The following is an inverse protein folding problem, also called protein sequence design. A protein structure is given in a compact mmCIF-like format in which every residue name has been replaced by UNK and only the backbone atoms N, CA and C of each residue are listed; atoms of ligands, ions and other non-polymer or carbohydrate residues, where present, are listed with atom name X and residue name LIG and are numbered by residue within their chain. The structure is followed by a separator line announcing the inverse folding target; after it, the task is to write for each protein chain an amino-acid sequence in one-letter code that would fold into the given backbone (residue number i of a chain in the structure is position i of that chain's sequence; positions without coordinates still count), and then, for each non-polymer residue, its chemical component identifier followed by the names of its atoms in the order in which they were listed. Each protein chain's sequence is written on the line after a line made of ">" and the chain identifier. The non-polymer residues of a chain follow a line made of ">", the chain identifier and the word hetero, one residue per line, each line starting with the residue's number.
data_IF_963734482517
#
_entry.id   IF_963734482517
#
_cell.length_a   1.000
_cell.length_b   1.000
_cell.length_c   1.000
_cell.angle_alpha   90.00
_cell.angle_beta   90.00
_cell.angle_gamma   90.00
#
_symmetry.space_group_name_H-M   'P 1'
#
loop_
_entity.id
_entity.type
_entity.pdbx_description
1 polymer ?
#
# COMPACT_ATOMS: atom_id res chain seq x y z
N UNK A 1 28.57 1.35 4.01
CA UNK A 1 27.48 1.62 2.95
C UNK A 1 27.95 2.32 2.18
N UNK A 2 27.75 2.39 0.84
CA UNK A 2 28.08 3.15 0.04
C UNK A 2 26.78 3.55 -1.43
N UNK A 3 26.85 4.94 -1.60
CA UNK A 3 25.24 5.12 -2.30
C UNK A 3 24.75 4.07 -3.02
N UNK A 4 26.01 3.45 -3.73
CA UNK A 4 25.41 2.05 -4.75
C UNK A 4 24.79 0.82 -3.87
N UNK A 5 25.25 0.71 -3.15
CA UNK A 5 24.89 -0.52 -2.42
C UNK A 5 23.28 0.09 -1.74
N UNK A 6 22.77 1.23 -1.31
CA UNK A 6 21.71 1.85 -0.98
C UNK A 6 21.14 1.66 -2.18
N UNK A 7 20.84 2.26 -3.79
CA UNK A 7 20.37 2.10 -4.42
C UNK A 7 19.87 1.07 -5.45
N UNK A 8 20.87 -0.22 -5.06
CA UNK A 8 20.51 -1.78 -5.49
C UNK A 8 19.50 -2.29 -4.32
N UNK A 9 19.86 -1.79 -3.46
CA UNK A 9 18.54 -2.10 -2.36
C UNK A 9 16.70 -1.91 -2.27
N UNK A 10 16.76 -0.44 -3.10
CA UNK A 10 15.00 -0.28 -3.26
C UNK A 10 14.98 -0.38 -4.76
N UNK A 11 16.00 -0.79 -5.55
CA UNK A 11 15.74 -1.49 -6.96
C UNK A 11 15.29 -2.30 -6.64
N UNK A 12 15.30 -3.88 -5.88
CA UNK A 12 14.65 -4.86 -5.48
C UNK A 12 13.60 -4.83 -4.55
N UNK A 13 13.05 -3.84 -3.99
CA UNK A 13 12.09 -4.01 -3.15
C UNK A 13 10.63 -3.58 -4.12
N UNK A 14 9.55 -4.63 -4.18
CA UNK A 14 8.54 -4.71 -4.53
C UNK A 14 7.53 -4.43 -3.80
N UNK A 15 6.91 -3.91 -3.66
CA UNK A 15 5.19 -3.96 -3.48
C UNK A 15 3.80 -4.19 -3.79
N UNK A 16 3.08 -4.66 -3.13
CA UNK A 16 1.35 -5.16 -4.12
C UNK A 16 0.59 -3.90 -3.30
N UNK A 17 -0.25 -3.76 -4.71
CA UNK A 17 -1.26 -2.20 -4.56
C UNK A 17 -2.35 -2.82 -4.75
N UNK A 18 -3.23 -3.05 -3.71
CA UNK A 18 -4.94 -3.31 -4.09
C UNK A 18 -5.15 -1.89 -4.70
N UNK A 19 -5.34 -0.83 -4.54
CA UNK A 19 -5.78 0.58 -5.62
C UNK A 19 -5.07 1.89 -5.21
N UNK A 20 -5.39 2.90 -5.61
CA UNK A 20 -5.13 4.32 -5.57
C UNK A 20 -5.94 5.13 -5.88
N UNK A 21 -5.92 6.05 -5.00
CA UNK A 21 -6.72 7.32 -4.50
C UNK A 21 -5.75 8.42 -4.49
N UNK A 22 -6.21 9.30 -6.32
CA UNK A 22 -5.10 10.41 -6.43
C UNK A 22 -5.26 11.89 -5.58
N UNK A 23 -6.66 11.75 -5.04
CA UNK A 23 -7.42 13.30 -4.48
C UNK A 23 -7.78 12.93 -3.06
N UNK A 24 -7.47 12.42 -2.27
CA UNK A 24 -7.76 11.71 -1.06
C UNK A 24 -8.41 12.96 -0.46
N UNK A 25 -9.35 12.68 0.25
CA UNK A 25 -9.52 14.02 0.95
C UNK A 25 -10.15 14.16 2.23
N UNK A 26 -10.04 12.53 2.50
CA UNK A 26 -10.64 11.87 3.87
C UNK A 26 -9.50 10.93 5.04
N UNK A 27 -8.46 10.64 4.25
CA UNK A 27 -7.43 10.28 4.97
C UNK A 27 -6.58 11.06 5.77
N UNK A 28 -6.99 12.39 5.87
CA UNK A 28 -5.59 12.63 6.55
C UNK A 28 -6.04 14.31 5.86
N UNK A 29 -5.73 15.60 6.91
CA UNK A 29 -5.43 17.01 6.34
C UNK A 29 -4.95 16.90 5.09
N UNK A 30 -5.96 18.01 3.86
CA UNK A 30 -5.31 18.18 2.83
C UNK A 30 -5.36 17.40 1.54
N UNK A 31 -4.72 17.61 0.22
CA UNK A 31 -5.18 16.84 -0.83
C UNK A 31 -4.01 15.68 -0.69
N UNK A 32 -5.02 14.35 -0.27
CA UNK A 32 -3.13 13.48 -0.80
C UNK A 32 -3.58 12.47 -1.91
N UNK A 33 -2.48 11.62 -2.13
CA UNK A 33 -2.04 10.68 -3.10
C UNK A 33 -2.18 8.93 -1.61
N UNK A 34 -3.13 8.41 -1.61
CA UNK A 34 -3.20 7.39 -1.39
C UNK A 34 -2.89 6.05 -2.27
N UNK A 35 -1.79 4.97 -1.10
CA UNK A 35 -1.95 4.00 -1.86
C UNK A 35 -2.52 2.90 -0.84
N UNK A 36 -3.49 2.42 -0.91
CA UNK A 36 -4.22 1.25 -0.65
C UNK A 36 -3.23 -0.05 -0.83
N UNK A 37 -2.29 -0.64 0.51
CA UNK A 37 -1.61 -1.94 -0.36
C UNK A 37 -2.59 -3.12 0.09
N UNK A 38 -1.91 -4.19 -0.55
CA UNK A 38 -2.83 -5.38 -0.51
C UNK A 38 -1.92 -5.82 0.46
N UNK A 39 -3.33 -6.37 1.37
CA UNK A 39 -2.92 -7.63 2.50
C UNK A 39 -2.89 -7.35 3.77
N UNK A 40 -3.75 -8.00 4.74
CA UNK A 40 -3.89 -8.07 5.76
C UNK A 40 -4.44 -8.40 6.88
N UNK A 41 -3.94 -8.65 7.81
CA UNK A 41 -3.62 -10.25 8.95
C UNK A 41 -4.75 -10.05 9.91
N UNK A 42 -5.64 -9.14 9.69
CA UNK A 42 -6.98 -9.07 10.42
C UNK A 42 -7.87 -9.23 9.80
N UNK A 43 -9.05 -9.69 10.47
CA UNK A 43 -10.10 -9.84 10.02
C UNK A 43 -11.62 -9.72 10.67
N UNK A 44 -11.37 -7.90 10.38
CA UNK A 44 -12.24 -7.03 11.55
C UNK A 44 -13.85 -7.49 10.71
N UNK A 45 -14.60 -7.21 11.95
CA UNK A 45 -16.29 -7.25 11.74
C UNK A 45 -16.69 -6.75 10.56
N UNK A 46 -16.64 -5.31 10.85
CA UNK A 46 -16.44 -3.90 9.94
C UNK A 46 -15.41 -3.89 8.93
N UNK A 47 -14.66 -4.83 8.29
CA UNK A 47 -13.77 -4.18 7.64
C UNK A 47 -14.62 -3.16 6.55
N UNK A 48 -13.76 -2.17 6.13
CA UNK A 48 -14.10 -1.14 5.07
C UNK A 48 -14.00 -1.90 3.88
N UNK A 49 -12.76 -2.29 3.71
CA UNK A 49 -12.48 -2.97 2.52
C UNK A 49 -11.83 -4.77 2.44
N UNK A 50 -12.80 -5.59 2.74
CA UNK A 50 -12.45 -6.98 2.96
C UNK A 50 -12.07 -7.78 1.74
N UNK A 51 -11.74 -7.00 0.18
CA UNK A 51 -11.28 -7.53 -0.71
C UNK A 51 -9.84 -7.43 -0.49
N UNK A 52 -9.68 -6.24 0.49
CA UNK A 52 -7.75 -5.61 0.34
C UNK A 52 -6.93 -7.52 1.73
N UNK A 53 -8.08 -8.13 2.01
CA UNK A 53 -7.15 -8.84 3.11
C UNK A 53 -6.48 -9.73 2.74
N UNK A 54 -6.86 -10.44 1.30
CA UNK A 54 -6.24 -11.67 1.03
C UNK A 54 -4.66 -10.97 0.41
N UNK A 55 -3.74 -11.86 0.68
CA UNK A 55 -2.31 -11.10 0.72
C UNK A 55 -1.66 -11.46 -0.73
N UNK A 56 -2.36 -12.70 -1.98
CA UNK A 56 -2.12 -13.12 -3.50
C UNK A 56 -2.55 -11.72 -4.07
N UNK A 57 -3.45 -11.14 -3.87
CA UNK A 57 -4.35 -10.12 -4.37
C UNK A 57 -3.30 -9.27 -5.23
N UNK A 58 -3.95 -7.65 -5.70
CA UNK A 58 -3.30 -6.45 -6.01
C UNK A 58 -2.52 -6.70 -7.41
N UNK A 59 -1.86 -5.38 -7.80
CA UNK A 59 -0.78 -5.75 -9.02
C UNK A 59 0.61 -5.26 -8.15
#
# INVERSE_FOLDING_TARGET
>A
MTNQEEKARWEAVTGRIHSVETLGTLDGPGLRYVLFLQGCPLACQYCHNPDAIGFDGGV
#
